data_IF_540564508578
#
_entry.id   IF_540564508578
#
_cell.length_a   1.000
_cell.length_b   1.000
_cell.length_c   1.000
_cell.angle_alpha   90.00
_cell.angle_beta   90.00
_cell.angle_gamma   90.00
#
_symmetry.space_group_name_H-M   'P 1'
#
loop_
_entity.id
_entity.type
_entity.pdbx_description
1 polymer ?
#
# COMPACT_ATOMS: atom_id res chain seq x y z
N UNK A 1 12.00 7.59 5.25
CA UNK A 1 10.17 7.44 6.31
C UNK A 1 9.84 8.36 6.26
N UNK A 2 9.29 9.41 4.56
CA UNK A 2 8.47 9.90 4.75
C UNK A 2 6.90 9.17 3.93
N UNK A 3 6.90 8.25 3.64
CA UNK A 3 5.77 7.76 2.93
C UNK A 3 4.50 7.31 3.55
N UNK A 4 5.43 6.11 4.85
CA UNK A 4 4.19 6.00 5.75
C UNK A 4 3.85 7.69 6.48
N UNK A 5 4.40 7.62 6.79
CA UNK A 5 3.80 9.37 7.73
C UNK A 5 2.64 10.03 6.65
N UNK A 6 2.99 9.94 5.01
CA UNK A 6 1.69 10.70 4.43
C UNK A 6 0.82 9.47 4.25
N UNK A 7 0.82 8.22 4.80
CA UNK A 7 -0.17 7.45 4.67
C UNK A 7 -0.92 7.55 5.85
N UNK A 8 -0.76 8.32 6.53
CA UNK A 8 -1.71 8.70 7.90
C UNK A 8 -2.58 9.90 7.37
N UNK A 9 -1.84 10.63 6.81
CA UNK A 9 -2.40 11.89 6.65
C UNK A 9 -3.13 12.21 5.53
N UNK A 10 -3.13 10.74 4.35
CA UNK A 10 -3.96 10.57 3.40
C UNK A 10 -3.82 8.64 3.02
N UNK A 11 -4.88 8.62 4.05
CA UNK A 11 -5.24 6.64 3.56
C UNK A 11 -5.81 6.47 2.16
N UNK A 12 -6.28 7.46 1.34
CA UNK A 12 -6.43 7.32 -0.07
C UNK A 12 -5.45 7.74 -0.83
N UNK A 13 -3.77 7.45 -0.36
CA UNK A 13 -3.07 7.79 -1.39
C UNK A 13 -2.76 6.23 -2.53
N UNK A 14 -2.80 6.55 -3.55
CA UNK A 14 -2.79 5.65 -4.66
C UNK A 14 -1.32 5.54 -5.02
N UNK A 15 -1.42 3.99 -4.70
CA UNK A 15 -0.33 3.19 -5.21
C UNK A 15 0.26 3.81 -6.48
N UNK A 16 1.50 3.41 -7.58
CA UNK A 16 1.78 2.85 -8.08
C UNK A 16 0.78 1.80 -9.09
N UNK A 17 0.36 1.30 -8.76
CA UNK A 17 -0.51 0.46 -9.30
C UNK A 17 -1.27 -0.39 -8.55
N UNK A 18 -2.46 -1.10 -8.77
CA UNK A 18 -4.06 -1.36 -7.94
C UNK A 18 -3.44 -2.88 -8.31
N UNK A 19 -3.13 -3.91 -7.57
CA UNK A 19 -3.50 -5.42 -7.55
C UNK A 19 -4.27 -5.82 -6.67
N UNK A 20 -4.99 -7.03 -6.87
CA UNK A 20 -6.23 -8.26 -6.32
C UNK A 20 -6.16 -9.06 -5.63
N UNK A 21 -5.89 -9.06 -4.75
CA UNK A 21 -5.37 -9.93 -3.25
C UNK A 21 -6.39 -11.05 -3.61
N UNK A 22 -5.85 -12.37 -3.16
CA UNK A 22 -6.08 -13.57 -3.08
C UNK A 22 -7.68 -14.00 -2.70
N UNK A 23 -8.12 -12.45 -1.98
CA UNK A 23 -9.33 -12.67 -1.36
C UNK A 23 -10.31 -11.42 -2.12
N UNK A 24 -9.82 -11.06 -3.32
CA UNK A 24 -10.84 -10.66 -4.01
C UNK A 24 -10.70 -8.61 -3.81
N UNK A 25 -9.89 -8.53 -2.73
CA UNK A 25 -9.70 -7.08 -2.35
C UNK A 25 -9.02 -6.46 -3.01
N UNK A 26 -9.30 -5.02 -3.16
CA UNK A 26 -8.33 -4.29 -3.72
C UNK A 26 -6.93 -3.50 -3.16
N UNK A 27 -5.90 -4.25 -3.48
CA UNK A 27 -5.12 -3.32 -2.73
C UNK A 27 -3.85 -2.71 -3.69
N UNK A 28 -3.64 -1.44 -3.12
CA UNK A 28 -2.40 -0.55 -3.61
C UNK A 28 -1.37 -1.19 -2.95
N UNK A 29 -0.25 -0.84 -4.69
CA UNK A 29 1.37 -1.24 -4.61
C UNK A 29 1.83 -0.49 -4.58
N UNK A 30 3.08 0.06 -4.13
CA UNK A 30 3.78 1.19 -4.26
C UNK A 30 5.21 0.72 -3.89
N UNK A 31 5.99 1.20 -5.20
CA UNK A 31 7.51 1.26 -5.37
C UNK A 31 7.80 2.54 -4.43
N UNK A 32 9.12 1.99 -3.63
CA UNK A 32 9.37 3.31 -2.63
C UNK A 32 11.30 2.32 -3.05
N UNK A 33 11.72 3.04 -3.72
CA UNK A 33 13.30 2.60 -4.06
C UNK A 33 13.45 1.19 -4.46
N UNK A 34 13.66 0.56 -4.10
CA UNK A 34 13.68 -1.07 -4.39
C UNK A 34 12.83 -1.73 -3.57
N UNK A 35 12.06 -0.85 -2.86
CA UNK A 35 11.05 -2.09 -2.05
C UNK A 35 9.64 -1.65 -2.59
N UNK A 36 9.58 -2.85 -3.16
CA UNK A 36 6.95 -2.91 -2.91
C UNK A 36 6.61 -3.30 -1.85
N UNK A 37 5.44 -2.55 -1.71
CA UNK A 37 4.84 -1.83 -0.53
C UNK A 37 3.20 -2.18 -1.26
N UNK A 38 2.87 -3.34 -0.52
CA UNK A 38 1.11 -3.59 -0.96
C UNK A 38 0.76 -2.89 0.48
N UNK A 39 -0.34 -2.22 0.27
CA UNK A 39 -1.22 -1.63 1.81
C UNK A 39 -2.19 -1.47 0.57
N UNK A 40 -3.39 -1.25 1.66
CA UNK A 40 -4.82 -1.22 1.71
C UNK A 40 -5.14 -0.23 2.59
N UNK A 41 -6.21 0.84 2.03
CA UNK A 41 -7.05 1.51 3.59
C UNK A 41 -8.15 1.10 3.66
N UNK A 42 -8.92 0.56 4.75
CA UNK A 42 -9.93 0.40 5.11
C UNK A 42 -10.61 1.61 5.39
N UNK A 43 -11.69 2.40 4.47
CA UNK A 43 -12.24 3.50 4.70
C UNK A 43 -13.30 3.26 5.97
N UNK A 44 -13.81 1.61 6.07
CA UNK A 44 -14.75 1.94 7.20
C UNK A 44 -13.95 1.55 8.82
N UNK A 45 -12.96 1.79 8.98
CA UNK A 45 -12.08 1.71 10.18
C UNK A 45 -11.03 2.88 10.04
N UNK A 46 -10.98 4.04 9.47
CA UNK A 46 -10.09 4.59 8.97
C UNK A 46 -8.61 4.10 9.14
N UNK A 47 -8.00 2.88 8.62
CA UNK A 47 -6.87 2.32 9.36
C UNK A 47 -6.39 2.32 7.49
N UNK A 48 -4.90 2.19 8.08
CA UNK A 48 -3.87 2.05 6.24
C UNK A 48 -3.24 0.16 6.78
N UNK A 49 -3.60 -0.56 6.54
CA UNK A 49 -3.00 -2.03 6.87
C UNK A 49 -1.98 -2.19 5.59
N UNK A 50 -0.55 -2.02 5.86
CA UNK A 50 0.76 -2.99 4.95
C UNK A 50 0.23 -4.71 4.93
N UNK A 51 0.00 -5.56 4.12
CA UNK A 51 -0.27 -6.29 4.05
C UNK A 51 1.50 -7.06 3.42
N UNK A 52 2.18 -6.25 2.42
CA UNK A 52 3.45 -7.16 2.34
C UNK A 52 4.55 -6.15 1.98
N UNK A 53 5.94 -5.87 2.02
CA UNK A 53 7.10 -5.48 1.99
C UNK A 53 7.96 -6.48 1.01
N UNK A 54 8.21 -6.33 -0.06
CA UNK A 54 9.30 -7.05 -1.16
C UNK A 54 10.01 -6.46 -2.05
N UNK A 55 11.13 -6.72 -2.59
CA UNK A 55 12.02 -6.21 -3.30
C UNK A 55 11.73 -6.07 -4.27
N UNK A 56 11.80 -4.82 -4.90
CA UNK A 56 11.61 -4.50 -6.14
C UNK A 56 12.58 -5.21 -7.25
N UNK A 57 13.49 -5.41 -7.26
CA UNK A 57 14.68 -6.05 -7.88
C UNK A 57 14.55 -7.75 -8.25
N UNK A 58 13.42 -8.42 -7.32
CA UNK A 58 13.38 -9.44 -7.72
C UNK A 58 12.07 -10.44 -8.46
#
# INVERSE_FOLDING_TARGET
>A
MRFIRSLAENPNAVGDFKETDNVGRVVQVKIIGRYAVTFWADDAVAEVKVTHIQSADK
#
